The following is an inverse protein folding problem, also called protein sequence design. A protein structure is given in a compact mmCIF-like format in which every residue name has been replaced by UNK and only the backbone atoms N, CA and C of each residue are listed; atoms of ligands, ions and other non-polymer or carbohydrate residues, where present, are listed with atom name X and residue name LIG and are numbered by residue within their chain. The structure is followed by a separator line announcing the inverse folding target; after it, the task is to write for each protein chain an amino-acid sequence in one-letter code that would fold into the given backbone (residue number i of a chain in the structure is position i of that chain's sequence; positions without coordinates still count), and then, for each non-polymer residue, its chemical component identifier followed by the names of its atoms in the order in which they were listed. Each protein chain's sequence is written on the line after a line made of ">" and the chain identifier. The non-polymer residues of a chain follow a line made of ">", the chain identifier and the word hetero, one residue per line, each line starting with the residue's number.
data_IF_429377122032
#
_entry.id   IF_429377122032
#
_cell.length_a   1.000
_cell.length_b   1.000
_cell.length_c   1.000
_cell.angle_alpha   90.00
_cell.angle_beta   90.00
_cell.angle_gamma   90.00
#
_symmetry.space_group_name_H-M   'P 1'
#
loop_
_entity.id
_entity.type
_entity.pdbx_description
1 polymer ?
#
# COMPACT_ATOMS: atom_id res chain seq x y z
N UNK A 1 13.51 -34.10 20.43
CA UNK A 1 13.34 -32.39 20.06
C UNK A 1 12.23 -32.33 19.56
N UNK A 2 11.40 -31.66 19.93
CA UNK A 2 10.04 -31.17 19.06
C UNK A 2 9.86 -30.22 18.74
N UNK A 3 10.15 -30.19 17.16
CA UNK A 3 9.98 -28.31 16.34
C UNK A 3 8.36 -28.85 16.75
N UNK A 4 8.55 -27.42 17.40
CA UNK A 4 7.44 -26.94 17.54
C UNK A 4 6.71 -26.13 15.74
N UNK A 5 6.77 -26.39 15.33
CA UNK A 5 5.73 -25.85 14.01
C UNK A 5 4.65 -24.91 14.53
N UNK A 6 4.85 -23.76 14.35
CA UNK A 6 3.75 -22.77 15.11
C UNK A 6 2.58 -23.09 13.75
N UNK A 7 1.66 -23.48 14.12
CA UNK A 7 0.66 -23.21 13.05
C UNK A 7 0.60 -21.96 12.35
N UNK A 8 0.65 -21.32 11.44
CA UNK A 8 0.03 -20.34 10.67
C UNK A 8 -0.95 -19.89 10.90
N UNK A 9 -1.61 -18.99 11.82
CA UNK A 9 -2.81 -18.63 12.18
C UNK A 9 -3.75 -18.48 10.90
N UNK A 10 -4.57 -19.04 10.38
CA UNK A 10 -5.31 -19.09 9.12
C UNK A 10 -6.01 -17.49 8.95
N UNK A 11 -4.77 -16.87 7.37
CA UNK A 11 -5.73 -15.20 7.56
C UNK A 11 -7.15 -15.61 6.48
N UNK A 12 -7.51 -14.40 7.46
CA UNK A 12 -8.67 -14.17 6.42
C UNK A 12 -8.97 -14.54 5.10
N UNK A 13 -8.09 -14.79 4.63
CA UNK A 13 -8.09 -15.04 2.97
C UNK A 13 -8.78 -16.28 2.10
N UNK A 14 -8.04 -17.10 3.93
CA UNK A 14 -7.89 -18.84 3.61
C UNK A 14 -9.64 -19.44 3.17
N UNK A 15 -10.79 -18.69 3.57
CA UNK A 15 -11.98 -18.70 3.91
C UNK A 15 -12.64 -18.17 1.93
N UNK A 16 -11.97 -17.59 1.40
CA UNK A 16 -12.20 -16.69 0.35
C UNK A 16 -11.87 -17.77 -0.77
N UNK A 17 -10.63 -18.49 -0.44
CA UNK A 17 -9.99 -19.10 -1.98
C UNK A 17 -10.88 -20.89 -1.59
N UNK A 18 -11.04 -20.96 -0.36
CA UNK A 18 -12.04 -22.58 -0.29
C UNK A 18 -12.81 -22.93 -1.37
N UNK A 19 -13.36 -22.32 -2.40
CA UNK A 19 -14.10 -22.82 -3.43
C UNK A 19 -12.97 -22.32 -4.99
N UNK A 20 -11.91 -22.40 -4.87
CA UNK A 20 -11.15 -22.59 -5.85
C UNK A 20 -10.55 -23.59 -6.40
N UNK A 21 -10.17 -24.25 -7.36
CA UNK A 21 -9.22 -25.43 -7.56
C UNK A 21 -7.52 -25.30 -6.69
N UNK A 22 -7.45 -26.41 -6.43
CA UNK A 22 -5.91 -26.32 -5.78
C UNK A 22 -4.84 -25.78 -6.45
N UNK A 23 -4.70 -25.65 -7.99
CA UNK A 23 -3.89 -24.44 -8.57
C UNK A 23 -3.92 -23.02 -8.01
N UNK A 24 -5.10 -22.93 -8.61
CA UNK A 24 -5.61 -21.26 -8.91
C UNK A 24 -5.36 -21.07 -7.23
N UNK A 25 -6.10 -21.63 -6.04
CA UNK A 25 -5.98 -21.16 -4.65
C UNK A 25 -3.99 -21.01 -4.65
N UNK A 26 -3.74 -22.01 -5.00
CA UNK A 26 -2.45 -21.62 -4.43
C UNK A 26 -1.38 -20.70 -4.66
N UNK A 27 -1.80 -20.12 -6.42
CA UNK A 27 -1.34 -19.24 -6.82
C UNK A 27 -1.76 -17.42 -6.31
N UNK A 28 -3.12 -17.78 -6.14
CA UNK A 28 -3.40 -16.29 -5.19
C UNK A 28 -3.02 -16.70 -4.08
N UNK A 29 -2.88 -17.11 -2.81
CA UNK A 29 -2.52 -16.93 -1.75
C UNK A 29 -0.95 -16.93 -1.44
N UNK A 30 -0.28 -17.19 -2.72
CA UNK A 30 1.25 -16.76 -2.88
C UNK A 30 1.34 -15.27 -2.65
N UNK A 31 0.41 -14.63 -3.91
CA UNK A 31 0.91 -13.47 -3.81
C UNK A 31 0.28 -12.63 -3.11
N UNK A 32 -0.39 -12.95 -2.19
CA UNK A 32 -1.13 -11.85 -1.11
C UNK A 32 -0.32 -12.16 0.28
N UNK A 33 0.41 -10.66 0.15
CA UNK A 33 1.08 -10.58 1.45
C UNK A 33 0.04 -10.20 2.75
N UNK A 34 0.58 -10.66 3.90
CA UNK A 34 0.60 -10.05 5.14
C UNK A 34 0.14 -8.67 5.45
N UNK A 35 -0.81 -8.16 5.48
CA UNK A 35 -0.67 -6.75 5.49
C UNK A 35 -0.18 -5.90 6.05
N UNK A 36 1.27 -6.20 7.35
CA UNK A 36 2.21 -5.66 7.43
C UNK A 36 3.62 -5.91 6.91
N UNK A 37 3.53 -6.47 5.58
CA UNK A 37 4.68 -6.95 4.96
C UNK A 37 4.12 -6.28 3.18
N UNK A 38 2.71 -6.20 3.09
CA UNK A 38 1.99 -4.61 2.12
C UNK A 38 2.46 -3.48 2.43
N UNK A 39 3.20 -2.63 1.75
CA UNK A 39 3.56 -1.28 1.46
C UNK A 39 2.04 -0.78 1.16
N UNK A 40 1.31 -0.88 0.77
CA UNK A 40 0.03 -0.41 -0.05
C UNK A 40 -1.01 -1.04 0.94
N UNK A 41 -1.19 -2.03 1.93
CA UNK A 41 -1.98 -2.23 2.69
C UNK A 41 -1.71 -1.39 3.60
N UNK A 42 -0.24 -1.13 4.43
CA UNK A 42 0.57 -0.27 5.13
C UNK A 42 0.08 1.14 5.08
N UNK A 43 0.15 1.71 3.78
CA UNK A 43 -0.51 2.83 3.16
C UNK A 43 -1.43 3.54 3.64
N UNK A 44 -3.02 2.24 3.29
CA UNK A 44 -4.04 2.60 3.18
C UNK A 44 -4.32 2.36 4.91
N UNK A 45 -3.64 1.52 5.73
CA UNK A 45 -3.68 1.95 7.43
C UNK A 45 -3.49 3.09 7.35
N UNK A 46 -2.06 3.38 7.31
CA UNK A 46 -1.51 4.96 7.74
C UNK A 46 -2.47 6.31 7.78
N UNK A 47 -2.88 6.29 6.42
CA UNK A 47 -3.82 7.35 5.63
C UNK A 47 -5.06 7.37 6.56
N UNK A 48 -5.82 6.56 6.36
CA UNK A 48 -6.87 6.15 7.61
C UNK A 48 -6.61 6.83 9.02
N UNK A 49 -5.43 6.38 9.88
CA UNK A 49 -4.79 6.93 11.10
C UNK A 49 -4.83 8.33 11.51
N UNK A 50 -3.93 8.52 10.27
CA UNK A 50 -3.83 9.81 9.94
C UNK A 50 -4.88 11.10 9.73
N UNK A 51 -5.57 10.60 8.89
CA UNK A 51 -7.44 11.41 9.11
C UNK A 51 -7.99 11.31 10.20
N UNK A 52 -8.18 9.90 10.85
CA UNK A 52 -8.77 10.05 12.34
C UNK A 52 -8.18 11.07 13.23
N UNK A 53 -6.82 11.09 12.81
CA UNK A 53 -6.17 12.16 14.34
C UNK A 53 -5.97 13.73 13.53
N UNK A 54 -6.04 14.07 12.25
CA UNK A 54 -6.38 14.70 12.04
C UNK A 54 -7.53 15.85 11.98
N UNK A 55 -8.32 15.05 11.55
CA UNK A 55 -9.87 15.91 10.76
C UNK A 55 -11.14 15.59 12.70
N UNK A 56 -10.10 14.91 13.34
CA UNK A 56 -11.18 14.12 14.19
C UNK A 56 -11.78 15.56 15.53
N UNK A 57 -10.55 15.85 15.37
CA UNK A 57 -10.33 17.85 16.26
C UNK A 57 -11.06 18.72 16.09
N UNK A 58 -11.90 18.77 14.95
CA UNK A 58 -12.98 20.30 14.65
C UNK A 58 -14.71 20.00 14.56
N UNK A 59 -14.96 19.83 16.20
CA UNK A 59 -16.00 20.14 17.07
C UNK A 59 -15.75 21.86 16.80
N UNK A 60 -16.70 22.67 15.90
CA UNK A 60 -16.76 23.81 15.42
C UNK A 60 -18.06 24.30 16.79
N UNK A 61 -17.24 24.65 17.40
CA UNK A 61 -17.96 25.62 18.61
C UNK A 61 -18.86 26.75 18.14
N UNK A 62 -19.73 26.24 17.26
CA UNK A 62 -21.00 27.54 16.87
C UNK A 62 -22.18 26.93 16.46
N UNK A 63 -22.94 26.52 17.73
CA UNK A 63 -24.69 26.61 17.64
C UNK A 63 -24.66 25.98 18.86
N UNK A 64 -25.32 26.82 19.89
CA UNK A 64 -26.06 27.47 20.44
C UNK A 64 -26.89 26.70 21.13
N UNK A 65 -26.95 26.73 22.68
CA UNK A 65 -28.04 26.31 23.00
C UNK A 65 -29.45 26.54 22.89
N UNK A 66 -30.11 25.48 22.38
CA UNK A 66 -31.52 25.57 21.97
C UNK A 66 -31.94 23.68 22.00
N UNK A 67 -33.18 23.37 23.03
CA UNK A 67 -33.39 21.80 22.05
C UNK A 67 -32.42 20.42 22.53
N UNK A 68 -32.23 20.39 23.76
CA UNK A 68 -32.01 19.11 24.34
C UNK A 68 -33.26 18.57 24.07
N UNK A 69 -33.46 18.02 23.28
CA UNK A 69 -34.60 16.76 22.95
C UNK A 69 -34.24 15.46 22.03
N UNK A 70 -33.41 16.00 20.70
CA UNK A 70 -33.06 15.36 19.49
C UNK A 70 -31.85 14.12 20.02
N UNK A 71 -31.31 14.07 20.57
CA UNK A 71 -30.47 12.98 21.13
C UNK A 71 -30.49 11.76 19.75
N UNK A 72 -30.40 12.70 18.55
CA UNK A 72 -29.91 11.26 17.04
C UNK A 72 -29.05 10.71 17.67
N UNK A 73 -29.28 9.34 18.37
CA UNK A 73 -28.55 8.35 18.57
C UNK A 73 -27.29 8.38 17.34
N UNK A 74 -26.33 8.57 17.53
CA UNK A 74 -25.31 7.96 16.68
C UNK A 74 -25.80 6.65 16.57
N UNK A 75 -25.85 6.36 15.34
CA UNK A 75 -25.72 4.68 14.96
C UNK A 75 -24.82 4.17 15.61
N UNK A 76 -25.65 2.78 16.76
CA UNK A 76 -24.42 1.92 16.73
C UNK A 76 -23.95 0.72 16.23
N UNK A 77 -23.73 1.18 14.74
CA UNK A 77 -23.27 0.58 13.64
C UNK A 77 -22.02 1.21 13.07
N UNK A 78 -21.61 2.11 13.06
CA UNK A 78 -19.90 2.69 13.17
C UNK A 78 -18.99 1.67 13.36
N UNK A 79 -18.28 0.82 12.99
CA UNK A 79 -17.42 -0.03 13.24
C UNK A 79 -16.30 1.24 14.18
N UNK A 80 -15.41 -0.03 14.82
CA UNK A 80 -14.17 1.17 15.32
C UNK A 80 -13.37 1.02 14.11
N UNK A 81 -12.60 2.44 14.05
CA UNK A 81 -11.52 2.77 13.02
C UNK A 81 -10.99 1.69 12.90
N UNK A 82 -10.22 1.06 13.64
CA UNK A 82 -9.45 -0.25 13.61
C UNK A 82 -9.81 -1.50 12.89
N UNK A 83 -11.16 -1.85 12.94
CA UNK A 83 -12.17 -2.62 12.02
C UNK A 83 -12.25 -2.35 10.57
N UNK A 84 -12.23 -0.92 10.51
CA UNK A 84 -12.64 -0.22 9.37
C UNK A 84 -11.79 -0.73 8.80
N UNK A 85 -10.44 -0.25 9.18
CA UNK A 85 -9.04 -0.05 8.35
C UNK A 85 -8.56 -1.41 8.29
N UNK A 86 -9.10 -2.54 8.82
CA UNK A 86 -8.64 -4.03 8.36
C UNK A 86 -9.25 -4.33 7.85
N UNK A 87 -10.24 -4.27 7.25
CA UNK A 87 -11.53 -4.22 6.13
C UNK A 87 -10.89 -3.95 5.07
N UNK A 88 -10.57 -2.41 5.02
CA UNK A 88 -10.27 -1.71 3.33
C UNK A 88 -8.78 -2.27 3.72
N UNK A 89 -7.61 -2.77 4.45
CA UNK A 89 -6.63 -2.95 3.57
C UNK A 89 -6.35 -4.49 3.52
N UNK A 90 -7.05 -5.41 4.32
CA UNK A 90 -7.29 -6.25 3.58
C UNK A 90 -7.50 -6.64 1.98
N UNK A 91 -8.95 -5.60 1.49
CA UNK A 91 -9.11 -5.43 0.27
C UNK A 91 -8.17 -4.95 -0.90
N UNK A 92 -7.07 -3.66 -0.15
CA UNK A 92 -5.78 -3.51 -1.05
C UNK A 92 -5.05 -4.71 -0.99
N UNK A 93 -5.08 -5.35 -0.24
CA UNK A 93 -3.61 -6.70 -0.14
C UNK A 93 -4.08 -7.64 -1.51
N UNK A 94 -5.06 -8.02 -1.15
CA UNK A 94 -5.97 -8.56 -2.48
C UNK A 94 -5.77 -7.65 -3.76
N UNK A 95 -5.61 -6.78 -3.93
CA UNK A 95 -6.18 -5.40 -5.17
C UNK A 95 -4.39 -5.46 -5.80
N UNK A 96 -3.21 -5.60 -4.48
CA UNK A 96 -2.05 -5.45 -5.13
C UNK A 96 -1.64 -7.01 -5.45
N UNK A 97 -2.03 -8.40 -4.80
CA UNK A 97 -1.80 -9.37 -5.37
C UNK A 97 -2.16 -9.52 -6.85
N UNK A 98 -3.58 -9.03 -7.13
CA UNK A 98 -3.80 -8.93 -8.62
C UNK A 98 -2.74 -8.15 -9.21
N UNK A 99 -2.58 -7.23 -8.85
CA UNK A 99 -1.33 -6.22 -9.93
C UNK A 99 -0.39 -7.05 -9.90
N UNK A 100 0.12 -7.70 -8.85
CA UNK A 100 1.39 -8.41 -8.80
C UNK A 100 0.80 -9.49 -10.08
N UNK A 101 0.22 -10.21 -10.20
CA UNK A 101 0.11 -11.41 -10.92
C UNK A 101 0.05 -11.08 -12.48
N UNK A 102 -0.97 -9.87 -12.79
CA UNK A 102 -0.49 -8.78 -14.06
C UNK A 102 0.47 -8.68 -14.26
N UNK A 103 1.53 -8.05 -13.45
CA UNK A 103 2.64 -7.75 -14.12
C UNK A 103 3.72 -9.32 -14.04
N UNK A 104 3.34 -10.02 -13.40
CA UNK A 104 3.89 -11.43 -13.41
C UNK A 104 3.72 -11.82 -15.29
N UNK A 105 2.20 -11.90 -15.38
CA UNK A 105 2.16 -12.48 -16.74
C UNK A 105 2.68 -11.82 -17.91
N UNK A 106 3.21 -10.55 -17.58
CA UNK A 106 3.32 -9.80 -18.95
C UNK A 106 4.83 -9.93 -19.13
N UNK A 107 5.64 -9.50 -17.95
CA UNK A 107 7.10 -9.92 -17.67
C UNK A 107 7.60 -10.35 -16.99
N UNK A 108 7.26 -11.63 -16.16
CA UNK A 108 7.93 -12.45 -16.22
C UNK A 108 7.65 -14.37 -16.82
N UNK A 109 8.68 -14.83 -16.59
CA UNK A 109 8.92 -16.24 -16.94
C UNK A 109 8.48 -16.82 -15.88
N UNK A 110 7.49 -16.76 -15.06
CA UNK A 110 6.99 -17.74 -13.80
C UNK A 110 5.49 -18.62 -14.52
N UNK A 111 4.91 -18.11 -15.81
CA UNK A 111 4.26 -18.59 -15.94
C UNK A 111 3.86 -19.03 -17.43
N UNK A 112 4.89 -19.97 -17.74
CA UNK A 112 5.47 -20.49 -19.40
C UNK A 112 4.31 -21.15 -20.00
N UNK A 113 3.92 -22.15 -18.96
CA UNK A 113 2.74 -23.47 -19.51
C UNK A 113 1.34 -22.50 -19.27
N UNK A 114 0.93 -23.34 -20.73
CA UNK A 114 -0.54 -22.53 -20.97
C UNK A 114 -1.63 -22.84 -19.23
N UNK A 115 -1.71 -24.21 -19.03
CA UNK A 115 -2.61 -24.29 -17.88
C UNK A 115 -2.31 -23.28 -16.58
N UNK A 116 -0.68 -22.83 -16.23
CA UNK A 116 -0.32 -22.23 -15.32
C UNK A 116 -0.70 -20.91 -15.73
N UNK A 117 -0.71 -20.45 -17.20
CA UNK A 117 -1.02 -19.02 -17.51
C UNK A 117 -2.66 -18.80 -17.08
N UNK A 118 -3.33 -19.54 -17.49
CA UNK A 118 -4.70 -19.68 -17.64
C UNK A 118 -4.89 -19.83 -16.06
N UNK A 119 -4.68 -20.60 -15.32
CA UNK A 119 -4.51 -20.39 -13.79
C UNK A 119 -4.85 -19.27 -13.01
N UNK A 120 -3.39 -18.18 -13.26
CA UNK A 120 -2.85 -17.16 -13.12
C UNK A 120 -3.58 -16.21 -13.44
N UNK A 121 -4.20 -16.07 -15.08
CA UNK A 121 -5.31 -15.35 -15.00
C UNK A 121 -6.77 -15.28 -14.31
N UNK A 122 -7.17 -16.87 -13.98
CA UNK A 122 -7.92 -16.98 -13.08
C UNK A 122 -8.26 -16.37 -11.60
N UNK A 123 -6.47 -16.76 -11.09
CA UNK A 123 -6.12 -16.19 -9.53
C UNK A 123 -6.38 -14.56 -9.87
N UNK A 124 -6.02 -14.01 -10.27
CA UNK A 124 -5.84 -12.50 -10.66
C UNK A 124 -7.14 -12.12 -10.45
N UNK A 125 -7.88 -12.51 -11.53
CA UNK A 125 -9.48 -11.92 -11.44
C UNK A 125 -10.49 -12.52 -10.31
N UNK A 126 -9.93 -13.71 -9.31
CA UNK A 126 -10.84 -13.57 -8.16
C UNK A 126 -10.26 -12.28 -7.51
N UNK A 127 -8.90 -12.21 -7.36
CA UNK A 127 -8.49 -11.17 -6.79
C UNK A 127 -9.00 -10.01 -6.54
N UNK A 128 -9.23 -9.63 -7.83
CA UNK A 128 -9.68 -8.56 -8.27
C UNK A 128 -10.99 -8.72 -8.02
N UNK A 129 -11.74 -9.49 -8.11
CA UNK A 129 -13.68 -9.04 -7.55
C UNK A 129 -13.73 -9.36 -5.82
N UNK A 130 -12.35 -10.77 -5.49
CA UNK A 130 -12.74 -10.51 -3.86
C UNK A 130 -12.23 -8.62 -2.95
N UNK A 131 -11.32 -8.30 -3.95
CA UNK A 131 -10.96 -6.89 -3.32
C UNK A 131 -12.58 -5.84 -3.61
N UNK A 132 -13.43 -6.08 -4.35
CA UNK A 132 -14.71 -5.43 -4.12
C UNK A 132 -15.37 -6.07 -3.17
N UNK A 133 -15.47 -7.28 -3.54
CA UNK A 133 -16.28 -8.33 -2.04
C UNK A 133 -16.13 -7.32 -0.89
N UNK A 134 -15.16 -7.31 -1.00
CA UNK A 134 -13.86 -7.17 0.38
C UNK A 134 -14.38 -5.35 1.40
N UNK A 135 -14.84 -4.75 0.00
CA UNK A 135 -14.98 -3.32 0.36
C UNK A 135 -16.00 -3.12 0.62
N UNK A 136 -17.23 -3.91 0.19
CA UNK A 136 -18.66 -4.26 0.19
C UNK A 136 -18.68 -4.25 1.65
N UNK A 137 -18.52 -5.21 2.31
CA UNK A 137 -18.38 -5.76 3.32
C UNK A 137 -17.68 -5.14 4.37
N UNK A 138 -17.07 -4.04 4.22
CA UNK A 138 -16.35 -3.03 5.17
C UNK A 138 -17.71 -2.67 6.28
N UNK A 139 -17.28 -2.35 7.65
CA UNK A 139 -18.36 -2.15 8.57
C UNK A 139 -18.34 -0.54 8.43
N UNK A 140 -18.61 0.16 7.52
CA UNK A 140 -19.13 1.70 7.22
C UNK A 140 -20.50 1.84 6.40
N UNK A 141 -21.11 3.17 6.68
CA UNK A 141 -22.38 3.65 6.54
C UNK A 141 -22.51 3.41 4.78
N UNK A 142 -23.39 3.30 4.04
CA UNK A 142 -23.43 2.96 2.90
C UNK A 142 -22.95 4.19 1.98
N UNK A 143 -23.39 5.65 2.55
CA UNK A 143 -22.87 6.59 1.72
C UNK A 143 -21.36 6.37 1.60
N UNK A 144 -20.48 5.92 2.40
CA UNK A 144 -18.97 5.54 2.64
C UNK A 144 -18.62 4.45 2.05
N UNK A 145 -19.14 3.22 1.67
CA UNK A 145 -19.73 2.03 1.12
C UNK A 145 -19.41 2.57 -0.33
N UNK A 146 -20.19 3.54 -0.83
CA UNK A 146 -20.42 3.67 -1.99
C UNK A 146 -19.32 4.73 -2.97
N UNK A 147 -18.75 5.47 -2.23
CA UNK A 147 -17.81 6.08 -2.05
C UNK A 147 -16.28 5.35 -2.17
N UNK A 148 -15.52 4.73 -0.97
CA UNK A 148 -14.64 3.76 -1.29
C UNK A 148 -14.85 2.54 -2.74
N UNK A 149 -16.09 2.37 -3.07
CA UNK A 149 -16.14 1.61 -4.45
C UNK A 149 -16.10 2.26 -5.36
N UNK A 150 -16.41 3.95 -5.48
CA UNK A 150 -16.25 4.46 -6.40
C UNK A 150 -14.75 4.61 -6.81
N UNK A 151 -14.04 4.70 -5.68
CA UNK A 151 -12.18 5.21 -5.56
C UNK A 151 -11.94 3.94 -5.76
N UNK A 152 -12.04 2.71 -5.49
CA UNK A 152 -11.94 1.35 -6.21
C UNK A 152 -12.03 1.08 -7.57
N UNK A 153 -13.21 1.43 -8.02
CA UNK A 153 -13.62 1.45 -9.41
C UNK A 153 -12.63 2.39 -10.43
N UNK A 154 -12.08 3.75 -9.66
CA UNK A 154 -11.39 5.00 -10.52
C UNK A 154 -10.14 4.00 -10.78
N UNK A 155 -9.61 3.52 -9.08
CA UNK A 155 -7.81 2.86 -9.11
C UNK A 155 -7.86 1.80 -10.19
N UNK A 156 -9.06 0.73 -10.54
CA UNK A 156 -8.90 -0.30 -11.36
C UNK A 156 -8.91 -0.01 -12.95
N UNK A 157 -9.43 1.35 -13.12
CA UNK A 157 -9.52 1.80 -14.25
C UNK A 157 -8.26 2.19 -14.85
N UNK A 158 -7.72 3.35 -13.66
CA UNK A 158 -6.43 3.62 -14.12
C UNK A 158 -5.49 2.49 -13.85
N UNK A 159 -5.38 1.37 -13.23
CA UNK A 159 -4.04 0.27 -13.63
C UNK A 159 -4.79 -0.32 -14.95
N UNK A 160 -5.67 -0.63 -15.64
CA UNK A 160 -6.18 -1.58 -16.27
C UNK A 160 -5.27 -0.64 -17.50
N UNK A 161 -5.22 0.74 -17.36
CA UNK A 161 -5.13 2.07 -18.61
C UNK A 161 -3.31 1.56 -18.52
N UNK A 162 -2.42 1.57 -17.63
CA UNK A 162 -1.17 1.70 -17.33
C UNK A 162 -0.82 0.40 -17.69
N UNK A 163 -1.40 -0.85 -17.45
CA UNK A 163 -1.10 -2.49 -18.22
C UNK A 163 -1.57 -2.59 -19.35
N UNK A 164 -2.70 -1.69 -20.29
CA UNK A 164 -2.81 -1.60 -21.82
C UNK A 164 -1.14 -0.55 -21.96
N UNK A 165 -1.06 0.17 -21.32
CA UNK A 165 0.05 0.92 -21.95
C UNK A 165 1.68 0.31 -22.21
N UNK A 166 1.66 -0.46 -20.86
CA UNK A 166 2.49 -1.11 -20.71
C UNK A 166 2.71 -2.84 -21.65
N UNK A 167 1.65 -3.22 -22.48
CA UNK A 167 1.25 -4.68 -23.08
C UNK A 167 2.45 -3.97 -24.60
N UNK A 168 3.04 -4.54 -24.92
CA UNK A 168 4.25 -4.34 -25.91
C UNK A 168 3.57 -4.99 -27.50
N UNK A 169 2.59 -3.42 -27.80
CA UNK A 169 3.34 -4.03 -29.49
C UNK A 169 3.60 -4.33 -30.40
N UNK A 170 3.57 -5.32 -30.65
CA UNK A 170 4.23 -6.12 -31.22
C UNK A 170 3.74 -6.29 -33.07
N UNK A 171 4.48 -6.43 -34.38
CA UNK A 171 5.58 -6.23 -34.23
C UNK A 171 6.02 -5.15 -35.35
N UNK A 172 6.60 -3.81 -35.23
CA UNK A 172 7.55 -3.31 -36.79
C UNK A 172 8.02 -4.35 -37.41
N UNK A 173 7.82 -4.78 -38.57
CA UNK A 173 8.51 -5.69 -39.11
C UNK A 173 9.60 -5.34 -39.85
N UNK A 174 10.72 -5.08 -39.29
CA UNK A 174 11.98 -6.32 -40.45
C UNK A 174 13.30 -6.45 -39.41
N UNK A 175 13.57 -7.83 -40.15
CA UNK A 175 14.78 -8.63 -39.23
C UNK A 175 15.32 -8.50 -38.12
N UNK A 176 14.85 -10.16 -38.22
CA UNK A 176 16.49 -10.76 -38.23
C UNK A 176 16.95 -11.06 -36.82
N UNK A 177 16.77 -12.28 -36.27
CA UNK A 177 17.62 -12.80 -35.53
C UNK A 177 18.17 -12.35 -34.02
N UNK A 178 17.70 -12.23 -32.77
CA UNK A 178 18.62 -11.96 -31.55
C UNK A 178 17.04 -11.78 -30.31
N UNK A 179 16.69 -12.64 -30.18
CA UNK A 179 15.32 -12.28 -29.24
C UNK A 179 15.99 -11.87 -27.44
N UNK A 180 16.32 -10.53 -27.76
CA UNK A 180 17.07 -9.96 -26.53
C UNK A 180 15.85 -9.95 -25.53
N UNK A 181 16.12 -9.91 -24.07
CA UNK A 181 15.53 -10.08 -22.95
C UNK A 181 14.30 -9.20 -22.79
N UNK A 182 13.50 -8.90 -22.62
CA UNK A 182 12.03 -7.92 -22.69
C UNK A 182 12.78 -6.74 -21.71
N UNK A 183 12.68 -5.59 -22.11
CA UNK A 183 13.85 -4.51 -21.74
C UNK A 183 12.40 -4.00 -21.03
N UNK A 184 12.63 -4.00 -18.96
CA UNK A 184 11.71 -3.10 -18.42
C UNK A 184 10.89 -2.06 -19.15
N UNK A 185 10.53 -1.57 -18.88
CA UNK A 185 9.93 -0.02 -19.58
C UNK A 185 11.05 1.04 -19.12
N UNK A 186 11.50 1.90 -19.73
CA UNK A 186 12.21 3.00 -19.14
C UNK A 186 11.68 4.00 -18.72
N UNK A 187 12.79 4.18 -17.37
CA UNK A 187 11.86 4.68 -16.07
C UNK A 187 11.78 6.40 -16.38
N UNK A 188 11.11 7.44 -17.37
CA UNK A 188 11.17 8.56 -17.44
C UNK A 188 9.84 9.37 -17.80
N UNK A 189 9.00 8.30 -18.26
CA UNK A 189 7.41 9.36 -18.07
C UNK A 189 6.10 8.93 -17.86
N UNK A 190 6.11 7.50 -17.54
CA UNK A 190 4.76 6.69 -17.41
C UNK A 190 4.58 6.49 -15.92
N UNK A 191 3.42 6.33 -15.26
CA UNK A 191 2.71 6.36 -14.09
C UNK A 191 2.92 4.89 -13.87
N UNK A 192 3.41 4.45 -13.18
CA UNK A 192 3.73 2.46 -12.80
C UNK A 192 2.82 2.46 -11.99
N UNK A 193 2.09 0.98 -12.60
CA UNK A 193 1.11 0.74 -12.09
C UNK A 193 1.11 0.48 -10.08
N UNK A 194 2.20 0.48 -9.44
CA UNK A 194 2.40 0.06 -8.21
C UNK A 194 2.05 1.54 -7.48
N UNK A 195 2.81 2.77 -8.69
CA UNK A 195 2.28 3.96 -8.41
C UNK A 195 0.36 4.02 -8.11
N UNK A 196 -0.35 3.89 -8.50
CA UNK A 196 -1.40 3.82 -9.18
C UNK A 196 -2.03 3.29 -7.71
N UNK A 197 -1.73 1.92 -8.08
CA UNK A 197 -2.13 0.90 -6.35
C UNK A 197 -1.48 1.85 -4.72
N UNK A 198 -0.58 2.88 -5.04
CA UNK A 198 -0.19 3.48 -3.88
C UNK A 198 -1.09 4.42 -3.74
N UNK A 199 -1.35 5.21 -4.80
CA UNK A 199 -2.39 6.23 -4.26
C UNK A 199 -4.00 5.93 -4.10
N UNK A 200 -4.29 4.49 -4.92
CA UNK A 200 -5.77 4.04 -4.78
C UNK A 200 -5.75 3.53 -3.10
N UNK A 201 -4.55 2.74 -2.63
CA UNK A 201 -4.92 2.39 -1.47
C UNK A 201 -5.05 4.07 0.09
N UNK A 202 -3.81 4.43 -0.31
CA UNK A 202 -3.73 5.75 0.55
C UNK A 202 -5.55 6.59 0.48
N UNK A 203 -6.02 6.72 -0.72
CA UNK A 203 -7.50 7.07 -0.77
C UNK A 203 -8.33 6.48 -0.56
N UNK A 204 -8.65 4.76 -0.60
CA UNK A 204 -9.79 3.96 0.08
C UNK A 204 -9.30 4.78 1.73
N UNK A 205 -7.97 4.05 2.07
CA UNK A 205 -8.29 4.34 3.66
C UNK A 205 -8.26 5.59 4.25
N UNK A 206 -8.13 6.79 3.48
CA UNK A 206 -8.00 7.88 3.86
C UNK A 206 -9.94 8.23 4.39
N UNK A 207 -10.75 7.87 2.69
CA UNK A 207 -12.12 7.52 2.79
C UNK A 207 -13.05 6.70 3.66
N UNK A 208 -12.21 5.74 4.21
CA UNK A 208 -12.84 4.99 5.00
C UNK A 208 -12.98 5.57 6.76
N UNK A 209 -12.82 6.54 6.56
CA UNK A 209 -12.59 7.40 7.78
C UNK A 209 -12.93 8.66 7.56
N UNK A 210 -13.57 9.06 6.36
CA UNK A 210 -14.32 9.82 6.34
C UNK A 210 -13.41 11.17 6.66
N UNK A 211 -12.32 11.22 5.63
CA UNK A 211 -11.06 12.28 5.96
C UNK A 211 -10.60 13.28 4.97
N UNK A 212 -11.52 14.34 5.11
CA UNK A 212 -11.38 15.76 4.08
C UNK A 212 -10.64 15.72 2.94
N UNK A 213 -11.18 16.49 1.82
CA UNK A 213 -10.13 16.82 0.53
C UNK A 213 -8.75 17.05 0.45
N UNK A 214 -8.05 18.03 1.35
CA UNK A 214 -6.72 17.97 1.68
C UNK A 214 -5.89 17.04 1.98
N UNK A 215 -6.67 16.30 3.14
CA UNK A 215 -5.81 14.82 3.77
C UNK A 215 -5.57 14.17 2.87
N UNK A 216 -6.41 13.57 2.32
CA UNK A 216 -6.27 12.94 1.21
C UNK A 216 -5.93 13.49 -0.18
N UNK A 217 -5.55 14.47 -0.18
CA UNK A 217 -4.74 15.03 -1.46
C UNK A 217 -3.13 14.71 -0.80
N UNK A 218 -2.84 15.40 0.34
CA UNK A 218 -1.67 15.32 0.85
C UNK A 218 -0.67 13.98 1.40
N UNK A 219 -1.73 12.73 1.39
CA UNK A 219 -1.20 11.47 1.41
C UNK A 219 -0.80 11.05 0.50
N UNK A 220 -2.24 11.20 -1.18
CA UNK A 220 -1.61 10.54 -2.02
C UNK A 220 -0.76 10.90 -2.84
N UNK A 221 -0.56 12.50 -2.35
CA UNK A 221 1.05 13.24 -2.75
C UNK A 221 2.32 12.87 -2.37
N UNK A 222 2.16 12.20 -0.68
CA UNK A 222 2.98 11.27 0.27
C UNK A 222 3.19 9.75 -0.53
N UNK A 223 1.92 8.94 -1.00
CA UNK A 223 2.47 7.74 -1.23
C UNK A 223 2.77 8.08 -2.83
N UNK A 224 2.46 8.05 -3.29
CA UNK A 224 3.11 8.42 -4.94
C UNK A 224 4.64 8.61 -5.09
N UNK A 225 5.17 9.94 -4.11
CA UNK A 225 6.31 9.81 -4.14
C UNK A 225 7.01 8.59 -3.42
N UNK A 226 6.56 8.19 -2.88
CA UNK A 226 7.46 6.95 -1.93
C UNK A 226 7.56 5.78 -2.35
N UNK A 227 6.60 5.70 -3.10
CA UNK A 227 6.20 4.73 -3.85
C UNK A 227 7.18 4.25 -5.03
N UNK A 228 7.64 5.65 -5.86
CA UNK A 228 8.20 6.27 -6.70
C UNK A 228 9.86 6.15 -6.49
N UNK A 229 9.99 6.58 -5.08
CA UNK A 229 11.55 6.20 -4.77
C UNK A 229 11.93 4.86 -4.41
N UNK A 230 10.94 4.17 -3.78
CA UNK A 230 11.02 2.77 -3.51
C UNK A 230 11.14 1.90 -4.84
N UNK A 231 10.63 2.10 -6.15
CA UNK A 231 10.50 1.21 -6.83
C UNK A 231 12.03 1.55 -7.80
N UNK A 232 12.56 3.19 -7.83
CA UNK A 232 13.68 3.30 -8.44
C UNK A 232 15.12 2.98 -7.56
N UNK A 233 14.78 2.78 -6.34
CA UNK A 233 15.99 1.89 -5.82
C UNK A 233 15.50 0.29 -5.80
N UNK A 234 14.71 -0.37 -5.85
CA UNK A 234 14.70 -1.81 -6.50
C UNK A 234 14.84 -2.26 -7.61
N UNK A 235 15.25 -0.94 -8.85
CA UNK A 235 15.57 -1.13 -9.72
C UNK A 235 17.23 -0.96 -10.35
N UNK A 236 17.68 0.17 -9.16
CA UNK A 236 18.96 0.21 -9.17
C UNK A 236 19.71 -1.06 -8.35
N UNK A 237 18.92 -1.89 -7.70
CA UNK A 237 20.02 -2.95 -7.22
C UNK A 237 19.75 -4.12 -8.21
N UNK A 238 18.84 -3.95 -8.82
CA UNK A 238 18.82 -5.17 -10.21
C UNK A 238 20.01 -5.19 -10.97
N UNK A 239 20.34 -3.88 -11.28
CA UNK A 239 20.64 -3.79 -12.18
C UNK A 239 22.28 -4.01 -12.11
N UNK A 240 22.87 -4.01 -11.03
CA UNK A 240 24.42 -4.14 -10.33
C UNK A 240 24.74 -5.60 -10.58
N UNK A 241 23.65 -6.73 -10.65
CA UNK A 241 24.19 -7.95 -10.36
C UNK A 241 24.27 -8.22 -11.73
N UNK A 242 25.45 -7.75 -12.78
CA UNK A 242 26.30 -8.70 -13.44
C UNK A 242 27.28 -9.50 -12.60
N UNK A 243 26.84 -10.63 -12.07
CA UNK A 243 27.59 -11.45 -11.42
C UNK A 243 27.01 -13.19 -11.15
N UNK A 244 26.59 -14.00 -11.71
CA UNK A 244 26.28 -14.96 -11.57
C UNK A 244 25.98 -15.48 -10.21
N UNK A 245 25.02 -15.73 -9.43
CA UNK A 245 24.94 -16.55 -8.22
C UNK A 245 22.99 -16.70 -8.55
N UNK A 246 23.13 -17.98 -7.69
CA UNK A 246 21.24 -17.79 -7.95
C UNK A 246 19.99 -17.66 -7.35
N UNK A 247 19.45 -17.33 -7.50
CA UNK A 247 18.11 -16.17 -6.97
C UNK A 247 17.67 -16.68 -5.59
N UNK A 248 18.16 -17.90 -5.46
CA UNK A 248 17.43 -18.23 -4.07
C UNK A 248 18.22 -18.37 -2.76
N UNK A 249 19.30 -17.77 -2.37
CA UNK A 249 20.37 -17.65 -1.25
C UNK A 249 20.51 -15.81 -1.64
N UNK A 250 20.67 -14.95 -2.44
CA UNK A 250 20.40 -13.65 -1.89
C UNK A 250 19.52 -12.92 -1.39
N UNK A 251 18.40 -13.93 -1.49
CA UNK A 251 16.67 -13.13 -0.90
C UNK A 251 17.10 -13.18 1.54
N UNK A 252 17.67 -13.32 1.74
CA UNK A 252 18.23 -13.79 3.00
C UNK A 252 19.24 -12.60 3.94
N UNK A 253 19.57 -11.73 2.59
CA UNK A 253 20.71 -11.04 3.84
C UNK A 253 20.37 -9.12 3.49
N UNK A 254 19.32 -8.49 2.40
CA UNK A 254 18.99 -7.60 1.74
C UNK A 254 17.66 -7.43 2.26
N UNK A 255 16.98 -6.72 3.29
CA UNK A 255 15.45 -6.56 3.35
C UNK A 255 14.82 -5.79 2.26
N UNK A 256 13.86 -6.40 1.51
CA UNK A 256 13.24 -5.81 0.21
C UNK A 256 13.08 -3.77 1.16
N UNK A 257 13.41 -2.71 0.64
CA UNK A 257 13.25 -1.89 0.94
C UNK A 257 11.90 -1.17 1.16
N UNK A 258 10.54 -2.15 0.28
CA UNK A 258 9.03 -1.99 0.77
C UNK A 258 8.83 -2.45 1.68
N UNK A 259 9.08 -3.70 1.79
CA UNK A 259 8.90 -4.71 3.25
C UNK A 259 9.47 -3.91 4.10
N UNK A 260 10.39 -2.90 4.14
CA UNK A 260 10.79 -2.92 5.72
C UNK A 260 9.93 -1.36 5.77
N UNK A 261 9.47 -0.39 4.51
CA UNK A 261 8.40 0.71 4.63
C UNK A 261 7.54 -0.17 5.05
N UNK A 262 6.71 -0.99 4.85
CA UNK A 262 5.74 -1.01 5.40
C UNK A 262 5.67 -1.85 7.06
N UNK A 263 6.74 -2.87 7.36
CA UNK A 263 6.97 -2.72 9.22
C UNK A 263 7.27 -1.74 9.59
N UNK A 264 7.98 -0.49 9.15
CA UNK A 264 8.11 1.21 9.69
C UNK A 264 6.46 1.53 10.07
N UNK A 265 5.88 1.76 8.61
CA UNK A 265 4.18 2.24 8.30
C UNK A 265 3.03 1.76 9.61
N UNK A 266 3.46 -0.06 9.46
CA UNK A 266 2.60 -0.49 10.55
C UNK A 266 3.01 -0.17 12.04
N UNK A 267 4.02 0.57 12.25
CA UNK A 267 4.72 0.57 13.75
C UNK A 267 5.75 -0.85 14.24
N UNK A 268 6.13 -2.03 13.09
CA UNK A 268 6.21 -2.95 13.60
C UNK A 268 7.70 -3.21 13.83
N UNK A 269 8.80 -2.27 13.18
CA UNK A 269 10.06 -1.86 13.20
C UNK A 269 10.40 -0.56 13.50
N UNK A 270 11.25 -0.28 14.13
CA UNK A 270 11.91 1.16 14.55
C UNK A 270 12.98 0.69 13.65
N UNK A 271 13.12 1.67 12.68
CA UNK A 271 14.05 2.39 11.77
C UNK A 271 15.95 2.06 12.41
N UNK A 272 15.60 1.59 13.45
CA UNK A 272 16.69 2.26 14.58
C UNK A 272 17.88 0.46 13.62
N UNK A 273 18.33 0.92 12.82
CA UNK A 273 19.70 0.08 12.81
C UNK A 273 20.75 1.38 11.93
N UNK A 274 21.32 1.57 12.94
CA UNK A 274 22.30 2.19 13.01
C UNK A 274 23.33 1.74 11.36
N UNK A 275 23.29 2.60 10.70
CA UNK A 275 24.56 3.22 10.13
C UNK A 275 24.33 4.68 9.58
N UNK A 276 25.62 5.17 10.02
CA UNK A 276 25.82 6.77 10.28
C UNK A 276 26.59 6.98 8.84
N UNK A 277 26.30 6.42 7.56
CA UNK A 277 26.74 6.06 6.43
C UNK A 277 25.02 7.29 5.69
N UNK A 278 25.41 7.94 5.16
CA UNK A 278 24.35 9.13 4.31
C UNK A 278 24.69 7.99 3.38
N UNK A 279 24.42 6.87 2.53
CA UNK A 279 24.39 6.82 1.80
C UNK A 279 23.89 7.32 0.42
N UNK A 280 24.64 7.99 -0.71
CA UNK A 280 24.25 8.77 -1.53
C UNK A 280 22.44 8.52 -2.06
N UNK A 281 21.69 8.68 -1.86
CA UNK A 281 20.41 8.03 -2.75
C UNK A 281 20.63 8.93 -4.08
N UNK A 282 20.73 8.56 -5.22
CA UNK A 282 20.80 9.09 -6.19
C UNK A 282 19.76 9.97 -6.38
N UNK A 283 20.05 11.20 -7.41
CA UNK A 283 19.28 12.81 -7.01
C UNK A 283 18.30 12.61 -7.41
N UNK A 284 17.35 11.66 -8.33
CA UNK A 284 15.98 11.47 -8.57
C UNK A 284 15.44 10.50 -7.46
N UNK A 285 16.21 9.60 -6.45
CA UNK A 285 15.17 9.44 -5.59
C UNK A 285 15.66 10.06 -4.51
N UNK A 286 16.36 10.90 -4.43
CA UNK A 286 16.53 12.13 -3.16
C UNK A 286 15.08 13.19 -3.46
N UNK A 287 14.79 13.44 -4.79
CA UNK A 287 13.98 14.32 -4.80
C UNK A 287 12.44 14.16 -4.49
N UNK A 288 12.41 11.98 -4.69
CA UNK A 288 11.14 11.79 -4.39
C UNK A 288 10.76 12.59 -2.92
N UNK A 289 12.22 11.27 -2.14
CA UNK A 289 11.71 11.79 -0.74
C UNK A 289 11.83 13.10 -0.58
N UNK A 290 12.33 14.23 -0.67
CA UNK A 290 12.00 15.14 -0.11
C UNK A 290 10.55 15.71 -0.83
N UNK A 291 9.95 15.64 -2.02
CA UNK A 291 8.72 15.60 -2.04
C UNK A 291 7.64 14.94 -1.25
N UNK A 292 7.96 13.54 -1.09
CA UNK A 292 7.05 13.10 -0.16
C UNK A 292 7.14 13.95 1.38
N UNK A 293 8.13 13.92 2.00
CA UNK A 293 8.47 14.95 3.32
C UNK A 293 7.57 16.56 2.78
N UNK A 294 7.61 17.12 1.94
CA UNK A 294 6.71 18.00 1.54
C UNK A 294 5.52 18.07 1.48
N UNK A 295 4.85 16.66 1.21
CA UNK A 295 3.37 16.43 0.88
C UNK A 295 2.80 16.51 2.39
N UNK A 296 4.27 16.37 3.49
CA UNK A 296 3.01 15.95 5.30
C UNK A 296 3.34 17.42 5.92
N UNK A 297 4.11 18.61 5.40
CA UNK A 297 4.02 19.80 5.79
C UNK A 297 2.95 20.54 6.24
N UNK A 298 1.86 20.50 5.30
CA UNK A 298 0.38 20.56 5.77
C UNK A 298 -0.44 19.57 6.79
N UNK A 299 -0.43 18.54 7.28
CA UNK A 299 -0.75 17.84 8.26
C UNK A 299 -0.08 17.90 9.03
N UNK A 300 1.34 18.19 9.76
CA UNK A 300 1.94 18.47 10.36
C UNK A 300 1.45 19.56 11.05
N UNK A 301 1.85 20.75 10.31
CA UNK A 301 1.36 22.20 10.90
C UNK A 301 -0.07 22.10 11.68
N UNK A 302 -1.35 21.37 10.68
CA UNK A 302 -2.42 20.95 11.55
C UNK A 302 -2.70 20.45 12.62
N UNK A 303 -1.91 19.25 12.43
CA UNK A 303 -1.76 18.31 13.87
C UNK A 303 -1.26 19.29 15.53
N UNK A 304 0.07 20.22 14.89
CA UNK A 304 0.72 21.54 16.04
C UNK A 304 -0.51 22.32 16.04
N UNK A 305 -1.19 23.11 15.39
CA UNK A 305 -2.29 24.14 15.99
C UNK A 305 -3.41 23.29 16.49
N UNK A 306 -3.79 21.86 16.32
CA UNK A 306 -5.08 21.27 16.93
C UNK A 306 -4.47 21.02 18.43
N UNK A 307 -3.01 20.99 18.24
CA UNK A 307 -2.24 20.31 19.58
C UNK A 307 -2.66 21.93 21.16
N UNK A 308 -1.85 22.73 20.12
CA UNK A 308 -1.34 24.04 21.14
C UNK A 308 -3.28 24.77 21.54
N UNK A 309 -4.10 24.31 20.81
CA UNK A 309 -5.54 24.51 21.10
C UNK A 309 -6.16 23.71 22.07
N UNK A 310 -5.89 22.47 22.28
CA UNK A 310 -6.60 21.67 23.50
C UNK A 310 -5.85 21.27 24.44
N UNK A 311 -5.49 22.18 25.23
CA UNK A 311 -4.65 22.29 26.33
C UNK A 311 -5.84 21.66 27.37
N UNK A 312 -5.95 20.80 27.82
CA UNK A 312 -5.66 19.77 29.23
C UNK A 312 -6.38 18.38 29.07
N UNK A 313 -5.27 17.52 29.71
CA UNK A 313 -5.63 16.36 30.53
C UNK A 313 -6.13 15.33 29.18
N UNK A 314 -5.02 14.28 29.07
CA UNK A 314 -5.17 12.70 29.36
C UNK A 314 -3.90 11.68 28.99
N UNK A 315 -3.50 11.79 30.44
CA UNK A 315 -2.25 10.80 30.42
C UNK A 315 -3.50 9.59 31.07
N UNK A 316 -3.04 8.73 29.46
CA UNK A 316 -3.40 7.33 30.21
C UNK A 316 -2.93 6.30 29.36
N UNK A 317 -2.18 5.77 30.24
CA UNK A 317 -1.16 5.07 29.65
C UNK A 317 -1.00 3.73 29.15
N UNK A 318 -1.11 3.43 27.94
CA UNK A 318 -0.83 2.29 27.55
C UNK A 318 0.16 2.51 26.31
N UNK A 319 1.40 2.18 26.18
CA UNK A 319 2.64 2.83 25.13
C UNK A 319 2.34 2.77 23.90
N UNK A 320 1.64 4.04 23.39
CA UNK A 320 1.69 4.25 22.04
C UNK A 320 2.61 3.91 21.05
N UNK A 321 2.18 3.43 19.97
CA UNK A 321 3.65 3.08 19.49
C UNK A 321 3.58 4.82 18.63
N UNK A 322 4.70 4.85 17.55
CA UNK A 322 4.61 5.87 17.09
C UNK A 322 3.89 6.58 16.67
N UNK A 323 3.75 8.22 16.87
CA UNK A 323 2.48 8.86 15.94
C UNK A 323 2.18 8.80 14.15
N UNK A 324 0.85 8.74 14.10
CA UNK A 324 0.79 8.44 12.42
C UNK A 324 1.97 9.04 11.52
N UNK A 325 1.95 10.08 11.95
CA UNK A 325 3.21 11.10 10.88
C UNK A 325 4.45 10.78 11.72
N UNK A 326 4.82 10.60 12.77
CA UNK A 326 6.26 10.17 13.19
C UNK A 326 6.59 8.40 12.27
N UNK A 327 5.60 8.16 11.96
CA UNK A 327 5.72 6.67 10.99
C UNK A 327 6.25 7.36 9.59
N UNK A 328 5.20 8.40 9.07
CA UNK A 328 5.31 8.12 8.09
C UNK A 328 6.43 9.31 7.75
N UNK A 329 7.36 10.38 8.48
CA UNK A 329 8.67 10.59 8.51
C UNK A 329 10.00 9.60 8.41
N UNK A 330 9.80 8.47 9.62
CA UNK A 330 10.92 7.82 9.79
C UNK A 330 10.53 6.84 8.30
N UNK A 331 9.47 6.29 7.61
CA UNK A 331 9.25 6.02 6.03
C UNK A 331 10.19 6.43 4.81
N UNK A 332 10.45 7.83 5.68
CA UNK A 332 11.42 8.30 4.03
C UNK A 332 12.89 8.30 4.49
N UNK A 333 13.19 7.84 5.85
CA UNK A 333 14.52 7.49 6.17
C UNK A 333 15.12 6.30 6.09
N UNK A 334 14.53 5.47 5.78
CA UNK A 334 14.73 3.97 5.72
C UNK A 334 16.14 4.02 4.67
N UNK A 335 17.04 3.20 5.00
CA UNK A 335 18.30 3.19 4.32
C UNK A 335 18.01 2.87 2.35
N UNK A 336 18.32 3.84 1.84
CA UNK A 336 18.17 3.87 0.56
C UNK A 336 19.61 3.23 0.07
N UNK A 337 20.00 2.40 0.46
CA UNK A 337 21.49 1.97 -0.03
C UNK A 337 21.50 1.59 -1.51
N UNK A 338 22.36 1.72 -2.33
CA UNK A 338 22.76 1.21 -3.22
C UNK A 338 24.62 0.44 -2.84
N UNK A 339 23.83 -1.41 -2.76
CA UNK A 339 25.38 -1.78 -2.36
C UNK A 339 26.15 -1.51 -3.18
N UNK A 340 27.58 -1.52 -3.14
CA UNK A 340 28.60 -0.68 -4.29
C UNK A 340 29.04 -1.70 -4.48
#
# INVERSE_FOLDING_TARGET
>A
MSEHLSAREPTTFDRSFSNLSSTVRSIASEVVLPCDRSLQASLCTIAGEVAATTDRRTPTVAESDAEADTALTFDEHEGQPDEILSSVAEAVALLEGYVQLRYDLLYSDRYTGREQRDAAVLASDHLHAAAYATITDAPVPDGRSLELYRHLAAGSSALAAEFAELTPTGPDDDTGADATPRAQPSDDSSVHPRAVLAETATTLGATAVGAADETRAAMNAYARSLSTALCRVTASASSSESGAVPASTAARAGTDPRETAARVLSGRADASSSSDGAAVASPGIARHIERARDALAPLVDRSETAATAGTENSTDSTTPGPAPLARLERATRIPFADEQ
#
